data_IF_226140459401
#
_entry.id   IF_226140459401
#
_cell.length_a   1.000
_cell.length_b   1.000
_cell.length_c   1.000
_cell.angle_alpha   90.00
_cell.angle_beta   90.00
_cell.angle_gamma   90.00
#
_symmetry.space_group_name_H-M   'P 1'
#
loop_
_entity.id
_entity.type
_entity.pdbx_description
1 polymer ?
#
# COMPACT_ATOMS: atom_id res chain seq x y z
N UNK A 1 4.75 -7.03 -1.97
CA UNK A 1 4.73 -6.09 -0.58
C UNK A 1 3.46 -6.44 -0.35
N UNK A 2 2.33 -5.18 -1.00
CA UNK A 2 1.26 -4.70 -0.21
C UNK A 2 -0.06 -5.56 -0.29
N UNK A 3 0.25 -6.57 -0.66
CA UNK A 3 -1.16 -7.33 -0.35
C UNK A 3 -1.18 -7.93 0.83
N UNK A 4 0.22 -7.67 2.17
CA UNK A 4 0.21 -8.60 3.14
C UNK A 4 -0.70 -7.31 3.63
N UNK A 5 -0.64 -5.89 3.70
CA UNK A 5 -1.30 -4.69 4.22
C UNK A 5 -2.71 -4.41 3.91
N UNK A 6 -3.06 -5.14 2.44
CA UNK A 6 -4.53 -4.40 1.64
C UNK A 6 -4.84 -5.67 0.93
N UNK A 7 -5.04 -6.81 1.71
CA UNK A 7 -5.30 -8.51 0.97
C UNK A 7 -7.37 -8.02 0.35
N UNK A 8 -7.83 -7.89 0.79
CA UNK A 8 -8.71 -7.81 -0.05
C UNK A 8 -9.14 -6.76 -1.11
N UNK A 9 -8.58 -5.31 -1.24
CA UNK A 9 -8.10 -4.30 -2.64
C UNK A 9 -7.25 -5.23 -3.17
N UNK A 10 -6.07 -5.80 -3.65
CA UNK A 10 -5.35 -7.02 -3.96
C UNK A 10 -5.85 -7.70 -4.89
N UNK A 11 -7.12 -8.31 -4.35
CA UNK A 11 -7.66 -9.36 -4.93
C UNK A 11 -8.73 -9.01 -5.73
N UNK A 12 -9.54 -7.76 -4.76
CA UNK A 12 -10.13 -7.05 -5.67
C UNK A 12 -10.08 -6.40 -7.12
N UNK A 13 -8.91 -5.83 -7.05
CA UNK A 13 -7.98 -5.47 -8.26
C UNK A 13 -7.67 -6.54 -9.31
N UNK A 14 -7.22 -8.17 -9.02
CA UNK A 14 -6.76 -9.19 -9.89
C UNK A 14 -8.47 -9.45 -10.53
N UNK A 15 -9.12 -9.62 -9.74
CA UNK A 15 -10.52 -9.97 -10.27
C UNK A 15 -11.21 -8.72 -11.19
N UNK A 16 -11.25 -7.11 -10.89
CA UNK A 16 -11.48 -6.43 -11.82
C UNK A 16 -10.32 -6.37 -13.11
N UNK A 17 -9.15 -6.55 -12.95
CA UNK A 17 -8.53 -6.53 -13.99
C UNK A 17 -8.72 -8.01 -14.96
N UNK A 18 -8.64 -9.08 -14.49
CA UNK A 18 -9.62 -10.31 -14.93
C UNK A 18 -10.64 -10.41 -15.47
N UNK A 19 -11.21 -9.60 -15.01
CA UNK A 19 -12.66 -9.67 -16.24
C UNK A 19 -13.36 -9.05 -16.98
N UNK A 20 -12.24 -7.87 -17.31
CA UNK A 20 -11.99 -6.98 -18.33
C UNK A 20 -11.68 -5.69 -18.10
N UNK A 21 -10.81 -4.38 -18.94
CA UNK A 21 -11.01 -3.16 -18.91
C UNK A 21 -12.54 -2.64 -18.10
N UNK A 22 -12.38 -1.61 -18.12
CA UNK A 22 -14.13 -0.78 -17.47
C UNK A 22 -13.51 0.30 -16.39
N UNK A 23 -14.63 1.02 -16.61
CA UNK A 23 -14.47 1.98 -15.61
C UNK A 23 -14.15 1.56 -13.89
N UNK A 24 -15.08 0.82 -13.83
CA UNK A 24 -14.16 0.24 -12.20
C UNK A 24 -13.22 -0.08 -12.47
N UNK A 25 -12.47 -0.72 -12.56
CA UNK A 25 -11.54 -0.83 -12.80
C UNK A 25 -9.87 0.51 -13.07
N UNK A 26 -10.19 1.11 -13.66
CA UNK A 26 -9.92 2.14 -13.57
C UNK A 26 -9.62 3.11 -12.49
N UNK A 27 -11.18 3.20 -11.88
CA UNK A 27 -11.62 3.97 -10.91
C UNK A 27 -10.39 3.38 -9.62
N UNK A 28 -11.02 2.13 -9.14
CA UNK A 28 -10.14 1.13 -8.17
C UNK A 28 -8.77 1.62 -8.50
N UNK A 29 -8.18 1.39 -9.69
CA UNK A 29 -6.75 1.19 -9.82
C UNK A 29 -5.95 2.99 -9.44
N UNK A 30 -6.75 4.03 -9.87
CA UNK A 30 -6.35 5.49 -9.89
C UNK A 30 -6.15 5.71 -8.25
N UNK A 31 -7.33 5.20 -7.65
CA UNK A 31 -7.46 5.34 -6.07
C UNK A 31 -6.43 4.07 -5.36
N UNK A 32 -5.97 2.91 -6.28
CA UNK A 32 -5.03 1.95 -5.42
C UNK A 32 -3.36 2.39 -5.67
N UNK A 33 -2.93 2.86 -7.29
CA UNK A 33 -1.95 2.93 -7.59
C UNK A 33 -0.99 3.33 -6.46
N UNK A 34 -1.45 4.80 -5.64
CA UNK A 34 -0.20 5.33 -4.76
C UNK A 34 0.27 4.36 -3.63
N UNK A 35 -0.64 3.13 -3.21
CA UNK A 35 -0.25 2.45 -2.73
C UNK A 35 0.48 1.32 -3.55
N UNK A 36 0.27 1.15 -4.61
CA UNK A 36 1.23 0.54 -5.08
C UNK A 36 2.60 0.72 -5.73
N UNK A 37 2.71 1.72 -5.58
CA UNK A 37 4.54 2.39 -5.78
C UNK A 37 5.00 2.55 -4.73
N UNK A 38 4.45 1.82 -3.37
CA UNK A 38 4.95 1.93 -1.82
C UNK A 38 6.15 0.50 -2.39
N UNK A 39 5.91 -0.14 -2.84
CA UNK A 39 6.46 -1.24 -3.58
C UNK A 39 7.66 -1.09 -4.49
N UNK A 40 7.28 -0.19 -4.75
CA UNK A 40 8.97 0.01 -5.69
C UNK A 40 10.29 0.94 -5.72
N UNK A 41 9.78 1.75 -4.43
CA UNK A 41 11.04 2.52 -4.21
C UNK A 41 12.36 1.59 -3.35
N UNK A 42 13.71 2.26 -3.04
CA UNK A 42 14.25 1.56 -2.81
C UNK A 42 14.00 1.04 -0.89
N UNK A 43 13.34 1.46 -0.26
CA UNK A 43 12.99 1.33 0.94
C UNK A 43 11.69 0.80 0.72
N UNK A 44 11.38 0.01 -0.19
CA UNK A 44 9.95 -0.30 -0.32
C UNK A 44 9.28 -1.39 0.77
N UNK A 45 10.59 -1.99 1.37
CA UNK A 45 10.22 -3.26 2.13
C UNK A 45 9.89 -2.59 3.91
N UNK A 46 10.60 -1.12 3.62
CA UNK A 46 10.16 -0.72 5.11
C UNK A 46 8.90 0.25 4.99
N UNK A 47 8.25 0.54 3.74
CA UNK A 47 7.07 1.08 3.42
C UNK A 47 5.68 0.23 3.39
N UNK A 48 6.04 -1.55 3.19
CA UNK A 48 5.38 -1.88 3.38
C UNK A 48 5.30 -2.57 4.88
N UNK A 49 6.31 -2.92 5.21
CA UNK A 49 6.21 -2.82 7.17
C UNK A 49 5.60 -1.82 7.84
N UNK A 50 5.70 -0.41 7.20
CA UNK A 50 4.62 0.60 7.99
C UNK A 50 3.69 0.58 7.76
N UNK A 51 2.90 0.24 6.72
CA UNK A 51 1.77 -0.21 5.75
C UNK A 51 1.25 -1.47 6.62
N UNK A 52 1.87 -2.59 7.16
CA UNK A 52 1.36 -3.55 7.52
C UNK A 52 0.88 -2.87 9.00
N UNK A 53 2.17 -1.94 9.69
CA UNK A 53 1.66 -2.04 11.27
C UNK A 53 0.41 -1.08 11.28
N UNK A 54 0.22 0.17 10.15
CA UNK A 54 -0.77 0.91 10.07
C UNK A 54 -2.06 -0.06 9.85
N UNK A 55 -2.14 -0.64 9.18
CA UNK A 55 -3.28 -1.52 9.01
C UNK A 55 -3.57 -2.66 10.09
N UNK A 56 -2.59 -2.73 10.88
CA UNK A 56 -2.49 -3.16 11.95
C UNK A 56 -2.42 -5.01 11.87
N UNK A 57 -1.80 -5.46 10.83
CA UNK A 57 -1.47 -6.69 10.08
C UNK A 57 -0.01 -7.18 10.08
N UNK A 58 0.61 -6.24 11.20
CA UNK A 58 2.16 -6.58 11.27
C UNK A 58 2.95 -5.39 11.95
N UNK A 59 4.14 -5.53 12.31
CA UNK A 59 4.87 -4.52 13.15
C UNK A 59 6.00 -3.63 11.95
N UNK A 60 6.35 -2.41 12.03
CA UNK A 60 7.51 -1.53 11.26
C UNK A 60 8.79 -2.38 11.56
N UNK A 61 9.46 -3.79 12.33
CA UNK A 61 10.63 -4.43 12.90
C UNK A 61 10.92 -4.51 11.38
N UNK A 62 12.15 -4.13 10.58
CA UNK A 62 12.89 -5.02 9.74
C UNK A 62 14.35 -5.45 10.37
N UNK A 63 14.72 -6.17 9.58
CA UNK A 63 15.97 -7.11 9.80
C UNK A 63 17.34 -6.06 9.09
N UNK A 64 18.07 -6.13 10.31
CA UNK A 64 19.19 -5.63 10.03
C UNK A 64 20.30 -5.71 8.71
N UNK A 65 21.17 -4.90 7.94
CA UNK A 65 21.62 -3.82 8.42
C UNK A 65 20.15 -2.92 7.91
N UNK A 66 18.81 -3.27 7.81
CA UNK A 66 17.92 -2.02 7.21
C UNK A 66 17.36 -1.36 8.48
N UNK A 67 17.32 -0.02 8.25
CA UNK A 67 16.44 0.42 9.05
C UNK A 67 14.74 1.01 8.99
N UNK A 68 14.15 1.22 10.03
CA UNK A 68 12.70 1.73 10.17
C UNK A 68 13.25 2.98 9.14
N UNK A 69 11.90 3.64 8.56
CA UNK A 69 11.41 4.48 7.98
C UNK A 69 11.70 5.60 8.62
N UNK A 70 12.54 6.77 9.21
CA UNK A 70 11.80 8.20 9.79
C UNK A 70 12.19 9.29 8.70
N UNK A 71 11.78 10.36 9.11
CA UNK A 71 11.72 11.90 8.87
C UNK A 71 11.00 11.98 7.66
N UNK A 72 11.24 12.76 6.65
CA UNK A 72 10.56 13.04 5.41
C UNK A 72 9.95 11.75 4.55
N UNK A 73 10.66 10.78 4.71
CA UNK A 73 10.16 9.32 3.85
C UNK A 73 9.23 9.29 4.93
N UNK A 74 9.06 8.80 5.52
CA UNK A 74 8.34 8.14 6.77
C UNK A 74 6.79 9.03 6.90
N UNK A 75 6.96 10.53 6.82
CA UNK A 75 5.61 10.84 6.55
C UNK A 75 5.19 11.08 5.42
N UNK A 76 5.92 11.20 4.32
CA UNK A 76 5.45 11.09 2.71
C UNK A 76 4.40 9.56 2.66
N UNK A 77 4.97 8.49 3.12
CA UNK A 77 4.35 7.39 3.69
C UNK A 77 3.03 7.04 4.12
N UNK A 78 2.85 8.02 5.68
CA UNK A 78 1.87 8.04 5.93
C UNK A 78 1.36 8.59 5.81
N UNK A 79 1.21 9.85 5.05
CA UNK A 79 0.06 10.33 4.19
C UNK A 79 -0.55 9.95 2.97
N UNK A 80 0.54 9.04 2.57
CA UNK A 80 -0.04 8.23 0.92
C UNK A 80 -1.08 7.27 1.60
N UNK A 81 -0.96 6.58 3.21
CA UNK A 81 -1.54 5.92 3.48
C UNK A 81 -3.39 6.41 4.30
N UNK A 82 -2.87 7.23 4.84
CA UNK A 82 -4.07 8.21 5.32
C UNK A 82 -5.12 8.66 4.02
N UNK A 83 -4.34 9.31 3.42
CA UNK A 83 -5.22 9.41 1.81
C UNK A 83 -5.98 8.31 1.66
N UNK A 84 -5.73 7.08 1.21
CA UNK A 84 -6.28 6.10 0.67
C UNK A 84 -7.11 5.40 1.72
N UNK A 85 -6.28 5.62 2.70
CA UNK A 85 -7.99 5.34 3.58
C UNK A 85 -9.05 6.13 3.78
N UNK A 86 -9.05 7.22 4.27
CA UNK A 86 -9.96 8.51 3.96
C UNK A 86 -10.93 8.08 2.51
N UNK A 87 -10.08 7.29 1.24
CA UNK A 87 -11.01 7.13 0.12
C UNK A 87 -11.35 5.82 0.18
N UNK A 88 -11.27 5.08 1.29
CA UNK A 88 -11.28 3.41 1.45
C UNK A 88 -12.96 3.02 1.16
N UNK A 89 -13.32 3.17 0.49
CA UNK A 89 -14.95 2.86 0.08
C UNK A 89 -15.02 1.26 0.46
N UNK A 90 -15.85 0.47 1.60
CA UNK A 90 -16.41 -0.10 2.30
C UNK A 90 -16.76 -0.95 1.25
#
# INVERSE_FOLDING_TARGET
>A
GLANAFPEESVRLFDLARSGRGTALDSFYHWFLPLLRLDTGVHFVQSIKLAQARMDRGSERVRPPRLKLSGEERDTVLATLDTALHGRSA
#
